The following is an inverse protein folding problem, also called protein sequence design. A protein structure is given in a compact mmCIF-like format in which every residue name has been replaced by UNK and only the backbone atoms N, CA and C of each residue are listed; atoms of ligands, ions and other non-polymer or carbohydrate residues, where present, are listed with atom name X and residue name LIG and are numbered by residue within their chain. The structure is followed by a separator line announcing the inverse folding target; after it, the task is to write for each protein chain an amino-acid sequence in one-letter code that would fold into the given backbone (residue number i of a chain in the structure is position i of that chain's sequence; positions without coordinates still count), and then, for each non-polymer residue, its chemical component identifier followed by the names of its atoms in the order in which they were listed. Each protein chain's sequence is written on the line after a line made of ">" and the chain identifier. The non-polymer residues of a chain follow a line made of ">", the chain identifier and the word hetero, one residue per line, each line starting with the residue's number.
data_IF_988258290927
#
_entry.id   IF_988258290927
#
_cell.length_a   1.000
_cell.length_b   1.000
_cell.length_c   1.000
_cell.angle_alpha   90.00
_cell.angle_beta   90.00
_cell.angle_gamma   90.00
#
_symmetry.space_group_name_H-M   'P 1'
#
loop_
_entity.id
_entity.type
_entity.pdbx_description
1 polymer ?
#
# COMPACT_ATOMS: atom_id res chain seq x y z
N UNK A 1 16.51 -19.20 -19.02
CA UNK A 1 15.06 -18.18 -19.59
C UNK A 1 14.62 -18.62 -18.68
N UNK A 2 13.60 -17.62 -17.88
CA UNK A 2 12.67 -18.02 -16.92
C UNK A 2 11.27 -17.64 -17.85
N UNK A 3 10.55 -18.95 -17.39
CA UNK A 3 9.00 -19.16 -18.33
C UNK A 3 8.11 -18.73 -17.80
N UNK A 4 7.19 -17.50 -18.38
CA UNK A 4 5.80 -16.60 -17.82
C UNK A 4 5.84 -15.74 -16.81
N UNK A 5 7.28 -15.41 -16.58
CA UNK A 5 7.22 -13.92 -15.58
C UNK A 5 7.31 -14.79 -14.01
N UNK A 6 8.35 -16.00 -13.91
CA UNK A 6 8.28 -16.52 -12.78
C UNK A 6 10.10 -16.81 -12.54
N UNK A 7 10.84 -15.66 -11.68
CA UNK A 7 12.31 -15.68 -11.62
C UNK A 7 12.75 -16.09 -10.31
N UNK A 8 14.09 -16.97 -10.07
CA UNK A 8 14.18 -17.27 -9.00
C UNK A 8 15.71 -16.57 -8.70
N UNK A 9 16.06 -16.25 -7.29
CA UNK A 9 17.05 -15.18 -7.31
C UNK A 9 17.47 -15.35 -5.71
N UNK A 10 18.42 -14.65 -5.42
CA UNK A 10 18.54 -14.97 -3.86
C UNK A 10 18.53 -12.90 -3.20
N UNK A 11 17.56 -12.60 -2.37
CA UNK A 11 17.55 -11.69 -1.97
C UNK A 11 17.78 -11.72 0.25
N UNK A 12 18.23 -10.36 0.26
CA UNK A 12 18.60 -10.55 1.78
C UNK A 12 19.63 -11.60 2.23
N UNK A 13 19.73 -12.60 1.57
CA UNK A 13 20.60 -13.78 1.40
C UNK A 13 20.09 -15.03 1.67
N UNK A 14 18.09 -14.64 1.57
CA UNK A 14 17.52 -15.54 1.13
C UNK A 14 17.06 -15.97 -0.24
N UNK A 15 17.04 -17.56 -0.58
CA UNK A 15 16.17 -17.98 -1.58
C UNK A 15 14.87 -17.38 -2.33
N UNK A 16 15.07 -16.77 -3.02
CA UNK A 16 13.05 -15.60 -3.42
C UNK A 16 13.09 -16.01 -4.60
N UNK A 17 11.94 -15.84 -4.89
CA UNK A 17 10.58 -16.17 -6.07
C UNK A 17 10.32 -14.93 -6.26
N UNK A 18 10.46 -14.24 -7.55
CA UNK A 18 9.97 -12.65 -8.06
C UNK A 18 9.08 -12.94 -8.86
N UNK A 19 7.71 -12.71 -8.89
CA UNK A 19 6.44 -13.20 -9.90
C UNK A 19 6.04 -12.01 -10.68
N UNK A 20 6.14 -11.67 -11.67
CA UNK A 20 5.68 -10.53 -12.58
C UNK A 20 4.41 -11.08 -13.59
N UNK A 21 3.70 -12.01 -13.64
CA UNK A 21 2.56 -12.24 -14.23
C UNK A 21 1.43 -12.50 -13.32
N UNK A 22 0.17 -12.05 -14.24
CA UNK A 22 -1.42 -11.51 -13.51
C UNK A 22 -1.61 -13.09 -12.98
N UNK A 23 -1.39 -13.97 -13.07
CA UNK A 23 -1.67 -15.27 -12.96
C UNK A 23 -1.00 -15.97 -11.95
N UNK A 24 0.24 -15.56 -11.74
CA UNK A 24 1.23 -15.74 -10.60
C UNK A 24 0.95 -15.17 -9.20
N UNK A 25 0.25 -13.77 -9.57
CA UNK A 25 0.31 -12.87 -8.77
C UNK A 25 -0.86 -13.22 -7.78
N UNK A 26 -2.11 -13.23 -9.01
CA UNK A 26 -3.60 -13.62 -8.46
C UNK A 26 -3.11 -15.09 -7.59
N UNK A 27 -2.33 -15.75 -7.31
CA UNK A 27 -2.24 -16.96 -7.01
C UNK A 27 -1.74 -16.50 -5.61
N UNK A 28 -0.68 -15.88 -5.39
CA UNK A 28 0.14 -15.04 -4.68
C UNK A 28 -0.74 -14.51 -3.26
N UNK A 29 -1.29 -13.52 -3.97
CA UNK A 29 -2.71 -13.35 -3.46
C UNK A 29 -4.09 -13.46 -2.68
N UNK A 30 -3.75 -14.70 -3.10
CA UNK A 30 -4.99 -15.56 -3.34
C UNK A 30 -5.40 -15.81 -1.77
N UNK A 31 -6.22 -16.81 -1.36
CA UNK A 31 -6.91 -17.03 0.04
C UNK A 31 -5.61 -18.32 0.48
N UNK A 32 -5.15 -19.15 -0.18
CA UNK A 32 -4.42 -20.35 0.17
C UNK A 32 -3.13 -19.81 0.24
N UNK A 33 -2.34 -18.71 -0.72
CA UNK A 33 -1.16 -18.05 -0.42
C UNK A 33 -1.16 -17.40 0.86
N UNK A 34 -2.42 -16.56 1.14
CA UNK A 34 -2.59 -15.20 2.09
C UNK A 34 -2.06 -16.39 3.68
N UNK A 35 -2.85 -17.39 3.67
CA UNK A 35 -2.66 -17.97 4.93
C UNK A 35 -1.36 -18.65 5.17
N UNK A 36 -0.48 -19.09 4.51
CA UNK A 36 0.84 -19.51 4.44
C UNK A 36 1.68 -18.73 4.13
N UNK A 37 1.72 -17.75 3.86
CA UNK A 37 2.63 -16.89 4.24
C UNK A 37 2.87 -15.50 5.21
N UNK A 38 4.17 -15.21 6.04
CA UNK A 38 4.06 -14.47 6.70
C UNK A 38 4.65 -12.85 6.17
N UNK A 39 4.81 -12.21 6.59
CA UNK A 39 5.21 -10.51 6.72
C UNK A 39 6.41 -10.93 5.96
N UNK A 40 6.61 -10.91 4.60
CA UNK A 40 8.18 -10.96 4.13
C UNK A 40 8.76 -9.76 3.80
N UNK A 41 8.31 -8.86 4.96
CA UNK A 41 9.26 -7.36 5.22
C UNK A 41 10.65 -7.77 5.38
N UNK A 42 11.79 -7.39 5.03
CA UNK A 42 12.98 -7.38 5.60
C UNK A 42 13.04 -7.12 6.98
N UNK A 43 12.15 -5.66 7.58
CA UNK A 43 12.37 -5.34 8.90
C UNK A 43 11.49 -4.59 9.27
N UNK A 44 10.68 -4.92 10.57
CA UNK A 44 9.71 -4.00 11.21
C UNK A 44 9.67 -2.75 11.10
N UNK A 45 10.79 -2.10 11.02
CA UNK A 45 11.42 -0.94 11.07
C UNK A 45 10.99 -0.25 9.94
N UNK A 46 10.66 -0.97 8.88
CA UNK A 46 9.99 -0.39 7.64
C UNK A 46 8.93 0.53 7.40
N UNK A 47 7.69 -0.75 8.22
CA UNK A 47 6.67 -0.40 8.53
C UNK A 47 5.95 -0.01 9.91
N UNK A 48 7.06 -0.20 11.09
CA UNK A 48 6.66 0.38 12.00
C UNK A 48 6.02 -0.85 12.27
N UNK A 49 6.50 -1.20 14.04
CA UNK A 49 6.58 -2.49 14.95
C UNK A 49 4.66 -2.64 14.86
N UNK A 50 3.83 -1.82 15.27
CA UNK A 50 2.40 -2.06 15.12
C UNK A 50 2.02 -1.86 14.23
N UNK A 51 2.44 -1.89 12.80
CA UNK A 51 1.87 -1.54 11.94
C UNK A 51 0.64 -3.10 11.80
N UNK A 52 -0.28 -2.49 10.83
CA UNK A 52 -0.77 -3.72 10.22
C UNK A 52 -0.40 -4.68 9.51
N UNK A 53 0.97 -4.22 8.27
CA UNK A 53 1.47 -4.68 7.58
C UNK A 53 2.38 -5.77 8.49
N UNK A 54 2.70 -5.51 10.03
CA UNK A 54 2.92 -6.70 10.81
C UNK A 54 2.29 -7.56 11.13
N UNK A 55 1.25 -7.62 11.17
CA UNK A 55 0.01 -8.56 11.75
C UNK A 55 -0.23 -9.87 10.97
N UNK A 56 -0.19 -10.82 11.08
CA UNK A 56 -0.35 -12.08 10.53
C UNK A 56 -1.90 -12.79 10.84
N UNK A 57 -2.22 -14.03 9.28
CA UNK A 57 -3.33 -14.47 10.09
C UNK A 57 -4.71 -14.06 10.13
N UNK A 58 -5.21 -14.58 11.28
CA UNK A 58 -6.59 -14.14 10.91
C UNK A 58 -7.02 -12.84 11.69
N UNK A 59 -6.28 -12.50 12.85
CA UNK A 59 -5.70 -11.19 13.30
C UNK A 59 -5.71 -10.07 11.71
N UNK A 60 -4.59 -9.99 11.18
CA UNK A 60 -4.56 -9.65 9.87
C UNK A 60 -5.76 -9.33 9.27
N UNK A 61 -6.71 -10.49 8.62
CA UNK A 61 -7.73 -10.34 8.28
C UNK A 61 -8.64 -9.64 8.59
N UNK A 62 -9.44 -9.69 9.82
CA UNK A 62 -9.92 -8.71 10.96
C UNK A 62 -9.64 -7.10 10.72
N UNK A 63 -8.23 -6.91 11.16
CA UNK A 63 -7.89 -5.46 10.95
C UNK A 63 -7.82 -4.77 9.48
N UNK A 64 -7.70 -5.74 8.45
CA UNK A 64 -7.29 -5.19 6.87
C UNK A 64 -9.17 -4.81 6.61
N UNK A 65 -9.97 -5.68 7.11
CA UNK A 65 -11.62 -5.98 6.98
C UNK A 65 -12.00 -4.14 7.83
N UNK A 66 -11.39 -4.19 8.69
CA UNK A 66 -12.28 -2.89 9.26
C UNK A 66 -11.24 -1.75 8.71
N UNK A 67 -10.45 -1.66 8.19
CA UNK A 67 -9.63 -0.36 7.59
C UNK A 67 -10.00 -0.42 6.03
N UNK A 68 -10.17 -1.12 5.48
CA UNK A 68 -10.85 -1.38 4.37
C UNK A 68 -12.38 -0.21 4.11
N UNK A 69 -13.38 -1.36 4.82
CA UNK A 69 -14.50 -0.65 5.60
C UNK A 69 -14.50 1.22 5.89
N UNK A 70 -13.44 1.73 6.71
CA UNK A 70 -13.74 2.52 7.16
C UNK A 70 -12.75 3.41 6.10
N UNK A 71 -11.96 2.91 5.18
CA UNK A 71 -11.47 3.76 4.16
C UNK A 71 -12.02 3.83 2.75
N UNK A 72 -12.17 2.78 2.14
CA UNK A 72 -12.97 2.73 0.56
C UNK A 72 -13.96 2.81 0.82
N UNK A 73 -15.23 2.35 1.92
CA UNK A 73 -16.38 3.19 1.84
C UNK A 73 -16.75 4.81 0.70
N UNK A 74 -18.04 4.30 -0.20
CA UNK A 74 -18.13 5.84 -0.72
C UNK A 74 -18.05 7.05 -0.11
N UNK A 75 -19.06 6.77 1.27
CA UNK A 75 -18.88 7.79 2.01
C UNK A 75 -18.47 8.59 2.84
N UNK A 76 -17.57 7.33 3.06
CA UNK A 76 -15.82 7.83 3.91
C UNK A 76 -15.08 8.63 2.60
N UNK A 77 -14.82 8.20 1.78
CA UNK A 77 -14.32 8.86 0.60
C UNK A 77 -14.56 10.35 0.14
N UNK A 78 -15.93 10.43 0.08
CA UNK A 78 -17.11 11.22 0.14
C UNK A 78 -16.58 12.65 1.27
N UNK A 79 -16.90 12.22 2.53
CA UNK A 79 -16.08 12.91 3.46
C UNK A 79 -15.04 13.29 3.83
N UNK A 80 -14.42 12.27 3.61
CA UNK A 80 -12.76 12.90 3.16
C UNK A 80 -12.49 14.14 2.17
N UNK A 81 -13.09 13.91 1.29
CA UNK A 81 -12.75 15.31 0.03
C UNK A 81 -13.56 16.37 0.55
N UNK A 82 -15.10 16.22 1.20
CA UNK A 82 -15.62 17.69 1.43
C UNK A 82 -14.80 18.41 3.09
N UNK A 83 -13.99 17.20 4.20
CA UNK A 83 -12.64 17.63 4.56
C UNK A 83 -11.33 18.75 3.86
N UNK A 84 -11.13 18.00 3.07
CA UNK A 84 -9.98 18.82 2.67
C UNK A 84 -10.17 19.75 1.84
N UNK A 85 -11.23 19.79 1.16
CA UNK A 85 -11.69 21.11 0.25
C UNK A 85 -11.48 22.15 0.47
N UNK A 86 -11.35 22.87 2.12
CA UNK A 86 -11.11 24.03 2.44
C UNK A 86 -9.22 24.14 1.67
N UNK A 87 -8.32 23.30 2.59
CA UNK A 87 -6.79 23.34 2.54
C UNK A 87 -6.84 23.31 0.69
N UNK A 88 -7.62 22.15 -0.45
CA UNK A 88 -7.51 22.47 -1.48
C UNK A 88 -7.48 23.86 -1.93
N UNK A 89 -8.55 24.45 -1.80
CA UNK A 89 -8.75 25.66 -2.04
C UNK A 89 -7.52 26.51 -2.01
N UNK A 90 -6.66 26.92 -0.32
CA UNK A 90 -6.18 28.00 -0.15
C UNK A 90 -4.82 27.18 -0.86
N UNK A 91 -4.51 25.52 -0.92
CA UNK A 91 -3.04 25.80 -1.82
C UNK A 91 -3.43 26.22 -3.27
N UNK A 92 -4.60 26.09 -3.87
CA UNK A 92 -4.68 26.33 -5.60
C UNK A 92 -4.32 27.71 -5.61
N UNK A 93 -5.16 28.38 -4.15
CA UNK A 93 -4.69 30.17 -4.34
C UNK A 93 -3.65 30.27 -3.79
N UNK A 94 -2.49 29.67 -3.16
CA UNK A 94 -1.39 29.73 -3.44
C UNK A 94 -0.42 29.76 -4.48
N UNK A 95 -1.21 28.87 -5.09
CA UNK A 95 0.16 28.01 -6.29
C UNK A 95 -0.14 29.12 -7.19
N UNK A 96 -1.56 29.76 -7.63
CA UNK A 96 -1.54 30.99 -8.56
C UNK A 96 -0.60 32.06 -8.28
N UNK A 97 -0.35 32.37 -6.89
CA UNK A 97 0.70 33.25 -6.40
C UNK A 97 2.56 32.68 -6.84
N UNK A 98 2.46 31.57 -7.17
CA UNK A 98 3.77 31.47 -6.99
C UNK A 98 4.02 31.12 -8.53
N UNK A 99 3.02 30.61 -9.27
CA UNK A 99 3.42 30.92 -10.86
C UNK A 99 4.17 29.36 -11.04
N UNK A 100 5.24 28.74 -10.47
CA UNK A 100 5.70 27.20 -10.48
C UNK A 100 5.26 26.79 -9.27
N UNK A 101 5.43 25.44 -9.35
CA UNK A 101 5.54 24.46 -7.89
C UNK A 101 6.16 23.32 -8.18
N UNK A 102 6.99 22.89 -7.47
CA UNK A 102 7.43 21.60 -7.12
C UNK A 102 6.10 20.43 -6.38
N UNK A 103 5.58 19.71 -7.27
CA UNK A 103 4.51 19.14 -6.94
C UNK A 103 5.28 18.66 -5.04
N UNK A 104 5.92 17.26 -5.37
CA UNK A 104 6.53 16.90 -4.14
C UNK A 104 6.53 17.69 -3.09
N UNK A 105 7.04 19.00 -3.26
CA UNK A 105 6.91 20.05 -1.74
C UNK A 105 5.52 20.59 -1.14
N UNK A 106 4.68 20.44 -2.30
CA UNK A 106 3.17 20.82 -2.10
C UNK A 106 2.39 19.65 -1.67
N UNK A 107 2.63 18.38 -1.70
CA UNK A 107 1.71 17.05 -1.27
C UNK A 107 2.40 16.79 0.01
N UNK A 108 2.89 17.60 0.51
CA UNK A 108 3.29 17.00 1.89
C UNK A 108 2.68 18.49 2.77
N UNK A 109 2.43 19.49 2.42
CA UNK A 109 1.93 20.41 3.05
C UNK A 109 0.65 20.43 3.38
#
# INVERSE_FOLDING_TARGET
>A
MGALGVYRTHLFGSPTIITCSPEANRFMTGPIASDSLTTGWPSPQLMGRSSIAMVEGMQYKRLKRYVIEAVNRPESIRRTFVTLQPSFKAAFQSWVQKGTITAADEANK
#
